data_IF_966032324743
#
_entry.id   IF_966032324743
#
_cell.length_a   1.000
_cell.length_b   1.000
_cell.length_c   1.000
_cell.angle_alpha   90.00
_cell.angle_beta   90.00
_cell.angle_gamma   90.00
#
_symmetry.space_group_name_H-M   'P 1'
#
loop_
_entity.id
_entity.type
_entity.pdbx_description
1 polymer ?
#
# COMPACT_ATOMS: atom_id res chain seq x y z
N UNK A 1 -52.29 12.15 -7.65
CA UNK A 1 -50.80 13.16 -8.44
C UNK A 1 -50.15 13.50 -7.01
N UNK A 2 -49.04 12.77 -6.75
CA UNK A 2 -47.95 11.52 -7.65
C UNK A 2 -47.20 10.62 -6.42
N UNK A 3 -48.02 9.98 -5.89
CA UNK A 3 -47.76 9.17 -5.00
C UNK A 3 -46.56 8.14 -5.37
N UNK A 4 -46.20 7.65 -6.81
CA UNK A 4 -45.24 6.97 -7.62
C UNK A 4 -44.12 7.95 -8.00
N UNK A 5 -44.69 9.08 -8.09
CA UNK A 5 -43.42 10.01 -8.31
C UNK A 5 -42.32 10.15 -6.69
N UNK A 6 -42.88 10.02 -5.50
CA UNK A 6 -42.57 10.41 -4.25
C UNK A 6 -41.54 8.86 -3.48
N UNK A 7 -42.48 7.85 -4.17
CA UNK A 7 -41.71 6.50 -3.94
C UNK A 7 -40.73 6.43 -5.34
N UNK A 8 -40.39 7.12 -6.18
CA UNK A 8 -39.47 6.88 -7.15
C UNK A 8 -38.47 7.56 -6.54
N UNK A 9 -38.70 8.96 -6.30
CA UNK A 9 -37.70 9.81 -5.82
C UNK A 9 -36.94 9.62 -4.17
N UNK A 10 -37.70 8.59 -3.88
CA UNK A 10 -36.66 7.94 -2.85
C UNK A 10 -36.30 6.94 -2.62
N UNK A 11 -36.38 6.00 -4.12
CA UNK A 11 -35.34 5.24 -3.92
C UNK A 11 -34.38 5.52 -4.69
N UNK A 12 -34.38 6.67 -5.56
CA UNK A 12 -33.07 7.39 -6.55
C UNK A 12 -32.06 7.83 -5.24
N UNK A 13 -32.79 8.07 -3.94
CA UNK A 13 -31.64 8.84 -3.56
C UNK A 13 -30.88 8.13 -2.46
N UNK A 14 -31.70 6.65 -2.62
CA UNK A 14 -31.66 5.62 -1.50
C UNK A 14 -30.34 4.78 -2.28
N UNK A 15 -30.56 4.68 -3.21
CA UNK A 15 -29.40 3.76 -4.51
C UNK A 15 -28.48 4.70 -4.69
N UNK A 16 -28.62 6.17 -4.67
CA UNK A 16 -26.98 6.66 -5.06
C UNK A 16 -26.28 6.82 -3.38
N UNK A 17 -27.05 6.90 -2.66
CA UNK A 17 -25.91 6.98 -1.29
C UNK A 17 -25.48 5.57 -1.06
N UNK A 18 -26.29 4.59 -1.29
CA UNK A 18 -25.39 3.55 -1.21
C UNK A 18 -24.62 2.89 -1.78
N UNK A 19 -24.64 3.39 -3.70
CA UNK A 19 -23.52 3.37 -4.73
C UNK A 19 -22.35 4.35 -4.09
N UNK A 20 -23.13 5.45 -3.21
CA UNK A 20 -21.91 6.27 -3.44
C UNK A 20 -20.82 5.84 -2.39
N UNK A 21 -21.58 5.44 -1.14
CA UNK A 21 -20.70 4.41 -0.05
C UNK A 21 -19.81 3.57 -0.42
N UNK A 22 -20.39 2.55 -1.55
CA UNK A 22 -19.85 1.42 -1.75
C UNK A 22 -18.52 1.83 -2.57
N UNK A 23 -19.07 2.98 -3.47
CA UNK A 23 -17.48 3.41 -4.23
C UNK A 23 -16.48 3.99 -3.49
N UNK A 24 -16.85 4.69 -2.19
CA UNK A 24 -16.38 5.47 -1.41
C UNK A 24 -15.21 4.16 -0.42
N UNK A 25 -16.07 2.94 -0.14
CA UNK A 25 -15.15 2.07 0.29
C UNK A 25 -14.76 1.17 -0.38
N UNK A 26 -15.06 1.03 -1.47
CA UNK A 26 -14.16 0.28 -2.92
C UNK A 26 -13.24 1.25 -3.42
N UNK A 27 -13.14 2.69 -3.27
CA UNK A 27 -12.25 3.71 -3.04
C UNK A 27 -10.40 3.53 -2.25
N UNK A 28 -11.65 3.31 -1.24
CA UNK A 28 -10.35 3.15 0.22
C UNK A 28 -9.85 2.23 -0.06
N UNK A 29 -10.19 0.71 -0.19
CA UNK A 29 -10.14 -0.77 -0.23
C UNK A 29 -10.00 -1.03 -1.07
N UNK A 30 -9.50 -0.50 -2.16
CA UNK A 30 -8.67 -0.90 -3.91
C UNK A 30 -7.18 0.15 -3.59
N UNK A 31 -6.74 0.76 -2.61
CA UNK A 31 -6.04 1.14 -2.01
C UNK A 31 -5.35 0.06 -0.95
N UNK A 32 -6.11 -0.64 -0.62
CA UNK A 32 -5.87 -1.77 0.23
C UNK A 32 -5.78 -3.12 -0.51
N UNK A 33 -6.28 -3.23 -1.47
CA UNK A 33 -6.93 -4.58 -2.38
C UNK A 33 -6.22 -4.67 -3.88
N UNK A 34 -4.93 -3.47 -3.83
CA UNK A 34 -4.16 -3.93 -4.63
C UNK A 34 -3.13 -4.80 -3.64
N UNK A 35 -3.30 -5.98 -3.53
CA UNK A 35 -3.33 -6.90 -3.12
C UNK A 35 -3.23 -8.48 -4.55
N UNK A 36 -1.83 -8.31 -5.28
CA UNK A 36 -1.50 -9.35 -5.80
C UNK A 36 -1.20 -10.29 -4.80
N UNK A 37 -2.31 -10.97 -5.18
CA UNK A 37 -2.25 -12.33 -3.71
C UNK A 37 -1.44 -13.16 -4.35
N UNK A 38 -0.04 -13.43 -3.95
CA UNK A 38 1.12 -14.77 -4.43
C UNK A 38 1.99 -14.63 -5.54
N UNK A 39 1.41 -13.81 -6.61
CA UNK A 39 1.44 -14.06 -7.89
C UNK A 39 2.82 -12.87 -8.37
N UNK A 40 2.77 -11.74 -7.53
CA UNK A 40 3.83 -10.45 -8.09
C UNK A 40 5.21 -11.27 -7.53
N UNK A 41 5.35 -12.05 -7.78
CA UNK A 41 6.99 -12.59 -7.71
C UNK A 41 7.33 -11.92 -9.19
N UNK A 42 6.41 -11.43 -10.02
CA UNK A 42 6.83 -11.25 -11.12
C UNK A 42 5.79 -10.02 -11.96
N UNK A 43 5.60 -8.97 -10.95
CA UNK A 43 5.38 -7.30 -11.65
C UNK A 43 7.24 -6.62 -11.83
N UNK A 44 7.00 -6.76 -13.01
CA UNK A 44 8.31 -6.05 -13.69
C UNK A 44 8.35 -4.71 -13.59
N UNK A 45 8.64 -4.07 -12.05
CA UNK A 45 9.81 -3.23 -11.75
C UNK A 45 11.08 -3.58 -12.29
N UNK A 46 11.69 -3.02 -13.33
CA UNK A 46 12.57 -3.29 -13.89
C UNK A 46 13.76 -2.63 -12.93
N UNK A 47 14.29 -3.61 -11.57
CA UNK A 47 15.32 -3.40 -10.95
C UNK A 47 16.49 -3.93 -11.68
N UNK A 48 17.61 -2.99 -11.66
CA UNK A 48 18.65 -3.86 -12.87
C UNK A 48 18.98 -5.18 -12.08
N UNK A 49 19.84 -5.82 -13.02
CA UNK A 49 19.76 -7.39 -12.78
C UNK A 49 21.09 -7.82 -11.63
N UNK A 50 20.86 -8.06 -10.21
CA UNK A 50 21.44 -8.09 -9.55
C UNK A 50 21.23 -7.31 -8.05
N UNK A 51 20.09 -6.63 -8.11
CA UNK A 51 19.51 -6.34 -6.28
C UNK A 51 18.87 -7.29 -5.91
N UNK A 52 17.95 -8.50 -6.41
CA UNK A 52 17.87 -9.32 -5.58
C UNK A 52 18.99 -10.24 -4.80
N UNK A 53 20.07 -10.47 -5.64
CA UNK A 53 21.21 -11.07 -5.06
C UNK A 53 21.94 -10.46 -3.99
N UNK A 54 21.93 -9.05 -4.21
CA UNK A 54 22.70 -7.62 -2.75
C UNK A 54 21.66 -8.06 -1.40
N UNK A 55 20.25 -8.19 -2.09
CA UNK A 55 18.99 -7.84 -0.74
C UNK A 55 19.37 -9.54 -0.04
N UNK A 56 19.91 -10.91 -0.98
CA UNK A 56 20.08 -11.75 -0.40
C UNK A 56 21.03 -12.11 1.10
N UNK A 57 21.80 -11.41 0.09
CA UNK A 57 23.42 -11.64 0.80
C UNK A 57 23.33 -10.82 1.98
N UNK A 58 22.93 -9.47 2.17
CA UNK A 58 22.45 -8.84 3.05
C UNK A 58 21.64 -9.20 4.10
N UNK A 59 22.63 -9.68 5.42
CA UNK A 59 21.89 -10.16 6.77
C UNK A 59 20.98 -9.37 7.09
N UNK A 60 20.42 -8.02 6.82
CA UNK A 60 19.96 -7.26 7.01
C UNK A 60 18.68 -6.97 6.42
N UNK A 61 17.81 -6.96 7.01
CA UNK A 61 16.09 -6.24 6.37
C UNK A 61 16.07 -5.10 5.90
N UNK A 62 15.80 -5.52 3.92
CA UNK A 62 15.76 -4.72 3.28
C UNK A 62 13.92 -3.88 2.56
N UNK A 63 13.78 -2.67 2.35
CA UNK A 63 12.45 -2.58 2.08
C UNK A 63 12.64 -1.68 1.41
N UNK A 64 12.04 -1.84 -0.13
CA UNK A 64 12.03 -0.80 -1.23
C UNK A 64 10.43 -0.14 -1.44
N UNK A 65 10.47 1.05 -1.72
CA UNK A 65 9.06 1.70 -1.54
C UNK A 65 8.84 2.41 -2.87
N UNK A 66 7.70 2.76 -3.71
CA UNK A 66 7.86 3.84 -4.53
C UNK A 66 7.24 5.27 -4.23
N UNK A 67 6.88 6.25 -5.06
CA UNK A 67 6.56 7.55 -4.54
C UNK A 67 5.68 7.45 -3.82
N UNK A 68 4.53 6.44 -4.20
CA UNK A 68 3.32 6.42 -3.05
C UNK A 68 3.25 5.98 -1.63
N UNK A 69 4.40 5.84 -1.49
CA UNK A 69 4.87 5.29 0.51
C UNK A 69 4.56 3.65 0.18
N UNK A 70 4.58 2.99 -1.26
CA UNK A 70 4.05 1.48 -1.66
C UNK A 70 4.90 0.82 -1.61
N UNK A 71 5.30 -0.59 -1.06
CA UNK A 71 6.22 -1.60 -0.78
C UNK A 71 6.42 -2.48 -2.57
N UNK A 72 7.42 -1.59 -3.17
CA UNK A 72 7.75 -2.36 -4.51
C UNK A 72 8.54 -3.79 -4.58
N UNK A 73 8.86 -3.61 -2.82
CA UNK A 73 9.87 -5.25 -3.26
C UNK A 73 10.73 -5.13 -1.32
N UNK A 74 10.56 -6.60 -1.26
CA UNK A 74 10.94 -6.84 0.19
C UNK A 74 11.63 -7.59 0.71
N UNK A 75 12.84 -7.90 0.70
CA UNK A 75 13.62 -9.16 1.91
C UNK A 75 12.78 -10.11 2.71
N UNK A 76 13.28 -11.31 2.58
CA UNK A 76 12.21 -12.59 3.44
C UNK A 76 12.32 -12.20 4.96
N UNK A 77 13.87 -11.55 5.22
CA UNK A 77 13.55 -11.03 6.62
C UNK A 77 12.85 -9.89 6.90
N UNK A 78 12.35 -9.11 6.24
CA UNK A 78 11.08 -7.80 6.74
C UNK A 78 10.01 -8.37 6.58
N UNK A 79 9.52 -9.33 5.78
CA UNK A 79 8.73 -10.08 5.81
C UNK A 79 8.23 -10.73 7.32
N UNK A 80 9.02 -11.84 7.92
CA UNK A 80 9.41 -12.15 9.03
C UNK A 80 9.24 -11.61 10.26
N UNK A 81 10.12 -9.77 9.84
CA UNK A 81 9.83 -9.17 11.30
C UNK A 81 8.64 -8.45 11.29
N UNK A 82 7.68 -8.87 10.15
CA UNK A 82 6.46 -7.75 10.26
C UNK A 82 6.67 -6.65 9.93
N UNK A 83 7.52 -6.22 9.12
CA UNK A 83 7.64 -4.61 9.32
C UNK A 83 6.74 -4.53 7.41
N UNK A 84 6.60 -5.49 6.86
CA UNK A 84 5.27 -5.36 5.64
C UNK A 84 4.32 -5.91 5.81
N UNK A 85 3.35 -4.93 6.17
CA UNK A 85 1.87 -5.78 5.99
C UNK A 85 0.80 -5.26 4.79
N UNK A 86 0.35 -6.01 3.98
CA UNK A 86 -0.39 -5.85 3.11
C UNK A 86 0.44 -4.67 2.07
N UNK A 87 1.31 -5.28 1.92
CA UNK A 87 2.43 -4.09 0.56
C UNK A 87 2.32 -2.71 1.30
N UNK A 88 2.28 -2.25 2.37
CA UNK A 88 2.65 -1.43 3.20
C UNK A 88 4.16 -1.23 4.01
N UNK A 89 4.55 -0.52 4.58
CA UNK A 89 5.28 -0.79 6.06
C UNK A 89 4.32 0.11 6.54
N UNK A 90 4.50 -1.17 7.94
CA UNK A 90 3.74 -1.54 8.94
C UNK A 90 4.13 -0.64 10.19
N UNK A 91 5.59 -0.23 9.64
CA UNK A 91 6.42 1.28 10.97
C UNK A 91 6.39 2.18 10.32
N UNK A 92 5.30 3.29 11.04
CA UNK A 92 5.12 4.37 10.66
C UNK A 92 6.38 5.55 10.74
N UNK A 93 6.99 5.20 11.89
CA UNK A 93 8.64 5.89 12.00
C UNK A 93 9.23 5.63 11.19
N UNK A 94 10.04 4.11 10.28
CA UNK A 94 10.00 3.94 9.23
C UNK A 94 9.80 4.67 7.74
N UNK A 95 8.25 5.33 7.60
CA UNK A 95 7.67 5.76 6.55
C UNK A 95 7.82 7.36 6.76
N UNK A 96 7.60 7.63 7.84
CA UNK A 96 8.25 9.42 7.98
C UNK A 96 9.55 9.24 8.05
N UNK A 97 10.17 8.61 7.94
CA UNK A 97 12.25 8.78 7.57
C UNK A 97 12.32 8.55 6.08
N UNK A 98 11.14 7.54 5.43
CA UNK A 98 11.14 7.18 3.89
C UNK A 98 10.93 8.57 3.22
N UNK A 99 9.93 9.05 3.88
CA UNK A 99 9.07 11.03 3.66
C UNK A 99 10.31 11.67 3.61
N UNK A 100 11.22 12.19 4.73
CA UNK A 100 12.17 12.81 4.82
C UNK A 100 13.16 12.75 4.29
N UNK A 101 13.64 11.30 3.84
CA UNK A 101 15.46 11.23 2.85
C UNK A 101 14.74 11.53 1.31
N UNK A 102 13.14 11.01 1.13
CA UNK A 102 12.59 11.06 0.03
C UNK A 102 12.80 12.81 -0.50
N UNK A 103 12.21 13.43 0.55
CA UNK A 103 12.78 15.17 0.48
C UNK A 103 13.91 15.76 0.40
N UNK A 104 14.96 15.02 1.18
CA UNK A 104 16.39 15.72 1.64
C UNK A 104 17.72 14.95 0.78
N UNK A 105 17.25 13.49 0.38
CA UNK A 105 17.76 13.12 -0.26
C UNK A 105 18.81 12.37 0.71
N UNK A 106 19.20 12.43 1.94
CA UNK A 106 19.87 12.36 2.55
C UNK A 106 19.87 11.24 3.89
N UNK A 107 20.99 10.12 3.61
CA UNK A 107 20.74 9.07 4.80
C UNK A 107 20.05 9.04 6.21
N UNK A 108 19.42 8.85 6.66
CA UNK A 108 18.90 8.60 7.56
C UNK A 108 18.82 7.38 8.68
N UNK A 109 19.46 7.28 9.66
CA UNK A 109 19.48 6.28 10.15
C UNK A 109 18.66 6.29 12.08
N UNK A 110 17.95 5.83 12.14
CA UNK A 110 17.03 5.70 13.40
C UNK A 110 17.40 4.27 14.14
N UNK A 111 17.37 4.30 15.84
CA UNK A 111 17.35 2.83 15.88
C UNK A 111 15.93 2.81 16.71
N UNK A 112 15.64 1.65 16.39
CA UNK A 112 13.79 0.94 16.59
C UNK A 112 13.76 -0.09 17.26
N UNK A 113 12.77 0.25 18.38
CA UNK A 113 12.45 -0.82 19.22
C UNK A 113 11.25 -1.54 18.91
N UNK A 114 11.29 -2.29 17.78
CA UNK A 114 10.13 -3.33 17.09
C UNK A 114 9.33 -4.80 18.15
#
# INVERSE_FOLDING_TARGET
>A
MDVNAAFAAASAIGGACTGAVAVLAFRWSEREQTRPTRTALNTAAVLPPGVDTVLSVLRSSAVVLDEGDTVVKASSAAYALGLVRGGRLAVDQMLQMARETRRDGEIRQVELDL
#
